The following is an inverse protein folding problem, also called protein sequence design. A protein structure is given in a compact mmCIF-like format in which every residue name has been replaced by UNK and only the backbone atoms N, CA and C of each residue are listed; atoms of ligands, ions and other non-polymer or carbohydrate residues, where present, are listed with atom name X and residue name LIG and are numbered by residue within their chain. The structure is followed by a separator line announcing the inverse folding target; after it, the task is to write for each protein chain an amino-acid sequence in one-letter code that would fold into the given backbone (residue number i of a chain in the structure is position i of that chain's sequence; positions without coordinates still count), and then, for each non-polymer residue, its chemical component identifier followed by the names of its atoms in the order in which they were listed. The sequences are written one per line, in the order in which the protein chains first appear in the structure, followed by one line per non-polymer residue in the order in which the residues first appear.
data_IF_419596858931
#
_entry.id   IF_419596858931
#
_cell.length_a   1.000
_cell.length_b   1.000
_cell.length_c   1.000
_cell.angle_alpha   90.00
_cell.angle_beta   90.00
_cell.angle_gamma   90.00
#
_symmetry.space_group_name_H-M   'P 1'
#
loop_
_entity.id
_entity.type
_entity.pdbx_description
1 polymer ?
#
# COMPACT_ATOMS: atom_id res chain seq x y z
N UNK A 1 -44.70 10.20 33.79
CA UNK A 1 -46.11 9.33 34.03
C UNK A 1 -46.24 8.74 32.82
N UNK A 2 -45.96 7.20 32.73
CA UNK A 2 -45.70 6.35 31.67
C UNK A 2 -47.17 5.90 31.24
N UNK A 3 -47.64 6.04 29.78
CA UNK A 3 -48.70 5.13 29.05
C UNK A 3 -48.56 4.06 27.97
N UNK A 4 -48.66 3.08 28.53
CA UNK A 4 -48.41 1.82 27.83
C UNK A 4 -49.90 1.60 27.55
N UNK A 5 -50.21 0.97 26.73
CA UNK A 5 -50.69 -0.61 25.97
C UNK A 5 -49.91 -0.77 24.44
N UNK A 6 -50.75 -1.69 24.05
CA UNK A 6 -50.95 -2.94 24.42
C UNK A 6 -50.56 -4.30 23.15
N UNK A 7 -50.03 -5.33 23.78
CA UNK A 7 -49.75 -6.61 23.33
C UNK A 7 -50.90 -7.38 22.52
N UNK A 8 -50.36 -7.95 21.49
CA UNK A 8 -51.77 -8.62 20.84
C UNK A 8 -50.64 -9.76 20.54
N UNK A 9 -50.62 -10.84 20.75
CA UNK A 9 -50.17 -12.64 20.21
C UNK A 9 -50.90 -12.94 19.12
N UNK A 10 -50.03 -13.13 17.71
CA UNK A 10 -50.61 -14.35 17.05
C UNK A 10 -49.62 -15.42 16.85
N UNK A 11 -49.70 -16.51 17.48
CA UNK A 11 -48.61 -17.85 16.76
C UNK A 11 -49.24 -18.17 15.94
N UNK A 12 -48.58 -18.90 14.64
CA UNK A 12 -49.26 -20.28 13.68
C UNK A 12 -47.86 -20.95 13.46
N UNK A 13 -47.76 -22.18 13.81
CA UNK A 13 -47.05 -23.25 13.73
C UNK A 13 -47.12 -24.21 12.61
N UNK A 14 -45.77 -24.11 11.52
CA UNK A 14 -45.69 -25.41 11.03
C UNK A 14 -44.84 -26.26 10.95
N UNK A 15 -44.97 -27.58 11.03
CA UNK A 15 -44.39 -28.47 11.51
C UNK A 15 -44.03 -29.90 10.47
N UNK A 16 -43.27 -30.78 10.54
CA UNK A 16 -43.45 -31.77 9.80
C UNK A 16 -42.65 -32.05 8.56
N UNK A 17 -42.48 -33.14 7.66
CA UNK A 17 -41.49 -33.94 8.63
C UNK A 17 -40.73 -34.86 7.14
N UNK A 18 -39.77 -35.75 7.71
CA UNK A 18 -38.52 -36.41 7.54
C UNK A 18 -39.15 -37.33 6.32
N UNK A 19 -38.20 -37.43 5.21
CA UNK A 19 -38.41 -39.54 4.78
C UNK A 19 -36.38 -39.38 4.61
N UNK A 20 -36.05 -40.78 5.10
CA UNK A 20 -34.74 -40.85 4.76
C UNK A 20 -35.29 -41.91 3.18
N UNK A 21 -34.29 -42.55 2.61
CA UNK A 21 -34.22 -43.29 1.99
C UNK A 21 -32.46 -43.83 1.55
N UNK A 22 -32.07 -44.56 2.20
CA UNK A 22 -30.71 -45.41 2.14
C UNK A 22 -30.95 -45.96 1.05
N UNK A 23 -29.47 -46.38 0.26
CA UNK A 23 -29.19 -47.29 -0.96
C UNK A 23 -27.66 -47.87 -0.79
N UNK A 24 -28.24 -49.25 0.18
CA UNK A 24 -27.50 -50.23 0.35
C UNK A 24 -26.99 -51.10 -1.28
N UNK A 25 -25.91 -51.49 -1.67
CA UNK A 25 -25.23 -52.20 -2.79
C UNK A 25 -25.92 -53.62 -3.09
N UNK A 26 -26.65 -53.31 -4.35
CA UNK A 26 -26.55 -54.51 -4.86
C UNK A 26 -25.23 -55.96 -4.62
N UNK A 27 -25.49 -56.74 -4.34
CA UNK A 27 -24.56 -58.06 -4.35
C UNK A 27 -25.21 -59.09 -5.05
N UNK A 28 -25.03 -59.82 -6.38
CA UNK A 28 -24.71 -60.79 -7.08
C UNK A 28 -24.15 -60.90 -8.19
N UNK A 29 -22.97 -61.90 -7.47
CA UNK A 29 -22.61 -63.38 -8.55
C UNK A 29 -22.32 -63.07 -10.11
N UNK A 30 -20.81 -63.02 -10.07
CA UNK A 30 -20.30 -63.69 -11.72
C UNK A 30 -18.96 -63.72 -11.48
N UNK A 31 -18.44 -65.06 -11.65
CA UNK A 31 -17.13 -65.28 -11.15
C UNK A 31 -15.98 -65.03 -12.49
N UNK A 32 -14.83 -64.78 -12.01
CA UNK A 32 -13.66 -65.06 -12.98
C UNK A 32 -12.75 -64.31 -13.49
N UNK A 33 -11.93 -63.48 -13.48
CA UNK A 33 -10.66 -63.72 -13.59
C UNK A 33 -9.56 -63.52 -12.89
N UNK A 34 -8.59 -63.95 -12.58
CA UNK A 34 -6.87 -63.89 -12.40
C UNK A 34 -6.54 -62.14 -11.91
N UNK A 35 -5.41 -62.48 -10.89
CA UNK A 35 -5.03 -61.36 -10.45
C UNK A 35 -4.01 -61.06 -11.75
N UNK A 36 -3.71 -59.42 -11.63
CA UNK A 36 -2.06 -58.55 -11.62
C UNK A 36 -2.07 -57.29 -10.57
N UNK A 37 -1.44 -57.89 -10.22
CA UNK A 37 -0.86 -56.60 -9.08
C UNK A 37 -0.32 -55.47 -10.20
N UNK A 38 -0.84 -54.17 -10.24
CA UNK A 38 -0.56 -52.66 -10.30
C UNK A 38 0.14 -52.24 -9.38
N UNK A 39 1.37 -52.14 -8.54
CA UNK A 39 1.51 -51.10 -7.53
C UNK A 39 1.37 -49.86 -8.44
N UNK A 40 0.28 -48.89 -7.82
CA UNK A 40 -0.28 -47.47 -7.71
C UNK A 40 1.29 -46.95 -7.47
N UNK A 41 2.11 -46.24 -8.79
CA UNK A 41 3.66 -45.50 -8.44
C UNK A 41 3.04 -44.16 -8.15
N UNK A 42 3.15 -43.86 -6.66
CA UNK A 42 3.25 -42.33 -6.12
C UNK A 42 3.83 -41.21 -7.17
N UNK A 43 2.98 -40.72 -7.24
CA UNK A 43 3.50 -39.46 -8.04
C UNK A 43 4.38 -38.41 -7.02
N UNK A 44 5.86 -37.99 -7.47
CA UNK A 44 6.86 -37.68 -7.04
C UNK A 44 5.44 -36.45 -6.15
N UNK A 45 6.19 -36.38 -5.10
CA UNK A 45 5.40 -34.76 -4.44
C UNK A 45 6.02 -33.71 -4.89
N UNK A 46 5.89 -32.68 -5.74
CA UNK A 46 6.20 -31.31 -6.25
C UNK A 46 6.78 -31.01 -4.57
N UNK A 47 8.36 -30.69 -4.41
CA UNK A 47 8.54 -30.11 -3.45
C UNK A 47 8.16 -28.60 -3.11
N UNK A 48 7.74 -28.25 -1.96
CA UNK A 48 7.25 -27.44 -1.75
C UNK A 48 8.21 -26.00 -1.33
N UNK A 49 7.50 -24.82 -2.29
CA UNK A 49 9.11 -23.63 -2.54
C UNK A 49 9.74 -23.82 -0.97
N UNK A 50 11.02 -24.10 -0.70
CA UNK A 50 11.55 -23.69 0.28
C UNK A 50 11.83 -22.21 0.36
N UNK A 51 11.21 -21.80 1.03
CA UNK A 51 11.20 -20.35 1.67
C UNK A 51 12.88 -19.98 1.84
N UNK A 52 14.31 -19.84 1.17
CA UNK A 52 14.98 -19.34 1.64
C UNK A 52 14.68 -17.97 2.14
N UNK A 53 14.89 -18.09 3.62
CA UNK A 53 14.58 -16.71 4.81
C UNK A 53 16.22 -16.32 3.96
N UNK A 54 16.11 -15.15 3.65
CA UNK A 54 17.00 -14.38 3.58
C UNK A 54 17.75 -13.49 4.53
N UNK A 55 18.98 -13.82 5.43
CA UNK A 55 19.62 -12.73 6.15
C UNK A 55 18.80 -11.68 6.00
N UNK A 56 18.47 -11.18 7.40
CA UNK A 56 18.01 -9.77 7.61
C UNK A 56 19.50 -8.99 7.71
N UNK A 57 19.46 -7.35 7.41
CA UNK A 57 20.37 -6.07 7.81
C UNK A 57 20.00 -6.40 9.68
N UNK A 58 21.68 -6.46 10.10
CA UNK A 58 21.40 -6.50 11.54
C UNK A 58 21.86 -5.43 12.23
N UNK A 59 21.74 -3.96 11.39
CA UNK A 59 22.14 -2.76 11.69
C UNK A 59 21.71 -1.83 10.00
N UNK A 60 21.21 -0.87 10.75
CA UNK A 60 20.73 0.05 9.72
C UNK A 60 21.84 0.46 8.85
N UNK A 61 22.40 0.03 7.36
CA UNK A 61 23.16 0.58 6.35
C UNK A 61 23.19 2.08 6.44
N UNK A 62 24.78 2.69 6.05
CA UNK A 62 25.02 4.02 6.08
C UNK A 62 24.72 4.25 4.25
N UNK A 63 23.87 4.97 4.07
CA UNK A 63 23.84 5.50 2.63
C UNK A 63 24.72 6.29 2.35
N UNK A 64 25.23 6.18 0.96
CA UNK A 64 26.04 7.29 0.48
C UNK A 64 26.18 7.51 -0.63
N UNK A 65 26.18 9.23 -1.24
CA UNK A 65 25.90 9.35 -2.89
C UNK A 65 27.13 8.72 -3.51
N UNK A 66 26.76 7.62 -4.54
CA UNK A 66 27.66 6.82 -5.49
C UNK A 66 27.21 6.77 -6.48
N UNK A 67 28.10 6.45 -7.71
CA UNK A 67 27.54 6.36 -9.08
C UNK A 67 26.60 7.18 -9.24
N UNK A 68 25.16 7.06 -10.00
CA UNK A 68 24.16 7.80 -10.52
C UNK A 68 23.60 8.21 -9.91
N UNK A 69 23.60 8.12 -8.59
CA UNK A 69 22.71 8.58 -7.75
C UNK A 69 22.38 10.52 -7.93
N UNK A 70 21.73 11.37 -7.93
CA UNK A 70 21.49 12.48 -7.81
C UNK A 70 22.45 13.41 -6.36
N UNK A 71 23.36 14.37 -6.87
CA UNK A 71 23.66 15.39 -6.45
C UNK A 71 22.96 15.62 -4.67
N UNK A 72 23.45 16.17 -3.52
CA UNK A 72 23.45 17.11 -3.01
C UNK A 72 22.62 18.39 -3.12
N UNK A 73 21.59 18.64 -3.16
CA UNK A 73 21.29 20.34 -3.49
C UNK A 73 20.33 20.16 -4.94
N UNK A 74 20.34 19.01 -5.33
CA UNK A 74 19.78 19.07 -6.80
C UNK A 74 18.28 19.31 -7.03
N UNK A 75 17.90 20.39 -7.77
CA UNK A 75 16.42 20.49 -7.97
C UNK A 75 15.93 20.08 -9.39
N UNK A 76 15.01 19.71 -8.87
CA UNK A 76 14.51 18.92 -10.06
C UNK A 76 13.01 19.28 -10.33
N UNK A 77 12.21 19.12 -11.26
CA UNK A 77 10.52 19.69 -11.74
C UNK A 77 9.89 18.30 -10.92
N UNK A 78 8.94 18.34 -10.86
CA UNK A 78 7.57 17.02 -10.47
C UNK A 78 7.50 16.43 -11.61
N UNK A 79 7.68 15.29 -11.54
CA UNK A 79 7.34 14.71 -12.26
C UNK A 79 9.41 13.56 -13.07
N UNK A 80 10.30 14.34 -12.73
CA UNK A 80 11.49 14.21 -13.24
C UNK A 80 11.80 13.02 -12.29
N UNK A 81 12.69 11.90 -12.57
CA UNK A 81 13.01 10.58 -11.66
C UNK A 81 14.28 11.64 -10.92
N UNK A 82 14.47 11.17 -9.69
CA UNK A 82 15.90 10.94 -9.05
C UNK A 82 16.11 9.82 -8.81
N UNK A 83 17.95 9.73 -8.90
CA UNK A 83 18.03 7.99 -8.50
C UNK A 83 18.49 8.27 -6.90
N UNK A 84 17.67 7.66 -5.94
CA UNK A 84 18.42 8.22 -4.90
C UNK A 84 19.00 6.51 -4.06
N UNK A 85 20.21 6.54 -3.18
CA UNK A 85 20.60 5.89 -2.32
C UNK A 85 18.67 5.25 -1.07
N UNK A 86 19.14 3.95 -1.10
CA UNK A 86 17.64 3.50 -0.39
C UNK A 86 18.08 2.09 0.44
N UNK A 87 17.55 1.55 1.22
CA UNK A 87 17.77 0.22 1.85
C UNK A 87 16.39 0.00 2.06
N UNK A 88 16.49 -1.72 2.22
CA UNK A 88 15.52 -2.52 3.20
C UNK A 88 16.08 -3.37 4.46
N UNK A 89 15.40 -4.26 4.98
CA UNK A 89 15.55 -4.37 5.82
C UNK A 89 16.52 -5.96 5.47
N UNK A 90 16.19 -5.90 4.27
CA UNK A 90 17.08 -7.55 3.70
C UNK A 90 18.59 -6.70 3.00
N UNK A 91 18.76 -5.55 2.18
CA UNK A 91 19.88 -4.86 1.57
C UNK A 91 20.03 -3.63 1.13
N UNK A 92 21.15 -2.49 1.05
CA UNK A 92 21.25 -1.76 0.66
C UNK A 92 21.30 -1.38 -1.26
N UNK A 93 20.70 -0.44 -1.64
CA UNK A 93 20.72 -0.35 -3.27
C UNK A 93 20.14 1.08 -3.44
N UNK A 94 19.54 1.03 -4.75
CA UNK A 94 19.31 2.44 -5.74
C UNK A 94 18.31 2.78 -5.79
N UNK A 95 17.17 3.32 -5.80
CA UNK A 95 15.72 3.47 -6.36
C UNK A 95 16.22 5.09 -7.11
N UNK A 96 14.57 4.63 -8.15
CA UNK A 96 14.35 5.84 -8.79
C UNK A 96 13.05 6.69 -8.73
N UNK A 97 13.40 7.93 -7.40
CA UNK A 97 12.44 8.45 -7.18
C UNK A 97 11.33 9.51 -8.19
N UNK A 98 10.29 9.55 -8.99
CA UNK A 98 9.93 10.33 -9.69
C UNK A 98 8.27 10.62 -8.05
N UNK A 99 8.72 11.87 -8.38
CA UNK A 99 7.03 12.96 -7.49
C UNK A 99 6.26 13.65 -8.46
N UNK A 100 5.30 13.44 -8.52
CA UNK A 100 4.24 14.19 -8.79
C UNK A 100 2.94 14.92 -7.53
N UNK A 101 2.19 15.95 -7.78
CA UNK A 101 1.26 16.67 -7.03
C UNK A 101 0.18 16.35 -7.63
N UNK A 102 -0.94 16.34 -7.49
CA UNK A 102 -2.44 16.56 -7.98
C UNK A 102 -2.75 17.41 -7.13
N UNK A 103 -3.61 18.60 -7.05
CA UNK A 103 -4.44 19.14 -6.21
C UNK A 103 -6.20 19.11 -6.93
N UNK A 104 -7.03 18.83 -5.99
CA UNK A 104 -8.07 18.48 -6.34
C UNK A 104 -8.87 18.70 -5.28
N UNK A 105 -9.93 19.60 -5.52
CA UNK A 105 -11.21 20.28 -4.93
C UNK A 105 -11.45 18.96 -4.11
N UNK A 106 -11.39 18.98 -2.33
CA UNK A 106 -12.06 17.88 -1.70
C UNK A 106 -13.37 17.75 -1.64
N UNK A 107 -13.49 16.48 -2.33
CA UNK A 107 -14.89 15.86 -2.30
C UNK A 107 -15.49 15.43 -1.15
N UNK A 108 -16.97 16.39 -0.94
CA UNK A 108 -17.73 15.92 0.56
C UNK A 108 -17.62 14.43 0.75
N UNK A 109 -17.77 13.38 -0.45
CA UNK A 109 -18.11 12.05 -0.07
C UNK A 109 -16.88 11.51 0.34
N UNK A 110 -15.16 12.09 -0.07
CA UNK A 110 -14.18 11.39 -0.01
C UNK A 110 -13.99 11.86 1.70
N UNK A 111 -14.46 13.30 2.33
CA UNK A 111 -13.91 13.84 3.61
C UNK A 111 -15.08 13.44 4.64
N UNK A 112 -16.19 12.81 3.76
CA UNK A 112 -17.32 11.85 4.79
C UNK A 112 -16.74 10.55 5.10
N UNK A 113 -16.15 9.56 4.23
CA UNK A 113 -15.35 8.16 4.19
C UNK A 113 -14.21 8.37 4.94
N UNK A 114 -13.51 9.41 5.29
CA UNK A 114 -12.50 9.60 6.59
C UNK A 114 -12.83 9.39 7.63
N UNK A 115 -11.57 8.27 8.66
CA UNK A 115 -11.94 8.02 9.83
C UNK A 115 -11.32 9.10 10.62
N UNK A 116 -12.11 10.48 10.74
CA UNK A 116 -11.98 11.53 11.32
C UNK A 116 -13.09 11.85 12.04
N UNK A 117 -13.20 12.67 13.42
CA UNK A 117 -14.44 13.30 13.88
C UNK A 117 -15.20 14.32 12.96
N UNK A 118 -16.25 14.27 12.89
CA UNK A 118 -16.52 15.76 12.52
C UNK A 118 -16.36 17.10 12.89
N UNK A 119 -15.62 17.42 13.70
CA UNK A 119 -14.82 18.96 13.97
C UNK A 119 -13.74 18.76 13.01
N UNK A 120 -13.00 17.64 12.65
CA UNK A 120 -11.61 17.65 11.65
C UNK A 120 -12.67 17.56 9.89
N UNK A 121 -13.28 16.65 9.84
CA UNK A 121 -14.13 16.81 8.84
C UNK A 121 -14.71 17.96 8.37
N UNK A 122 -14.88 18.87 9.15
CA UNK A 122 -15.77 20.25 8.81
C UNK A 122 -14.49 21.25 8.63
N UNK A 123 -13.24 20.56 9.43
CA UNK A 123 -11.81 21.97 8.89
C UNK A 123 -11.88 21.41 7.27
N UNK A 124 -11.78 19.97 7.19
CA UNK A 124 -11.82 19.84 5.42
C UNK A 124 -12.46 20.38 4.29
N UNK A 125 -13.82 20.49 4.57
CA UNK A 125 -14.79 21.35 3.45
C UNK A 125 -14.65 22.52 3.12
N UNK A 126 -14.43 22.48 1.75
CA UNK A 126 -13.99 23.70 1.50
C UNK A 126 -12.62 23.72 1.28
N UNK A 127 -11.50 22.79 1.51
CA UNK A 127 -10.62 23.05 1.37
C UNK A 127 -10.15 21.89 -0.11
N UNK A 128 -8.90 21.88 -0.24
CA UNK A 128 -8.25 20.83 -1.86
C UNK A 128 -7.37 19.94 -1.14
N UNK A 129 -7.60 18.68 -1.76
CA UNK A 129 -6.28 17.63 -1.30
C UNK A 129 -5.87 17.82 -2.48
N UNK A 130 -4.04 17.50 -2.06
CA UNK A 130 -3.15 17.63 -2.49
C UNK A 130 -2.62 16.08 -2.94
N UNK A 131 -2.49 14.98 -3.60
CA UNK A 131 -2.19 14.02 -3.66
C UNK A 131 -0.36 14.18 -4.45
N UNK A 132 0.17 13.56 -3.52
CA UNK A 132 1.36 13.20 -3.42
C UNK A 132 1.78 11.59 -4.08
N UNK A 133 2.08 11.88 -5.46
CA UNK A 133 2.40 10.42 -5.99
C UNK A 133 3.70 10.39 -6.07
N UNK A 134 4.12 8.97 -5.23
CA UNK A 134 5.80 8.85 -5.16
C UNK A 134 5.78 7.31 -6.20
N UNK A 135 6.64 7.66 -7.13
CA UNK A 135 6.89 6.25 -7.77
C UNK A 135 8.21 5.68 -7.76
N UNK A 136 8.51 4.80 -7.16
CA UNK A 136 9.53 4.29 -6.58
C UNK A 136 9.98 3.12 -7.88
N UNK A 137 11.31 3.11 -8.58
CA UNK A 137 11.76 2.21 -9.86
C UNK A 137 12.83 1.69 -8.80
N UNK A 138 12.91 0.11 -8.29
CA UNK A 138 14.25 -0.46 -8.31
C UNK A 138 14.99 -0.68 -9.04
N UNK A 139 16.35 0.16 -9.56
CA UNK A 139 17.26 0.38 -10.48
C UNK A 139 18.25 -0.54 -10.47
N UNK A 140 18.88 -0.74 -9.44
CA UNK A 140 20.09 -1.81 -9.08
C UNK A 140 19.77 -3.70 -9.09
N UNK A 141 18.13 -3.77 -9.04
CA UNK A 141 17.27 -5.13 -8.65
C UNK A 141 18.00 -5.07 -7.45
N UNK A 142 18.30 -4.60 -6.42
CA UNK A 142 18.49 -5.00 -4.82
C UNK A 142 17.16 -5.58 -4.55
N UNK A 143 17.17 -6.39 -3.07
CA UNK A 143 16.01 -6.88 -2.69
C UNK A 143 15.81 -5.85 -1.85
N UNK A 144 14.51 -4.66 -2.13
CA UNK A 144 13.51 -4.10 -1.63
C UNK A 144 12.31 -3.99 -1.00
N UNK A 145 11.91 -5.13 -1.10
CA UNK A 145 10.82 -5.90 -0.71
C UNK A 145 10.55 -5.17 0.44
N UNK A 146 9.10 -5.14 0.73
CA UNK A 146 8.44 -4.70 2.09
C UNK A 146 9.28 -3.24 2.79
N UNK A 147 9.14 -2.75 1.61
CA UNK A 147 10.17 -0.96 1.99
C UNK A 147 8.63 -0.30 2.26
N UNK A 148 8.53 0.82 2.70
CA UNK A 148 7.78 1.97 2.90
C UNK A 148 8.47 3.03 2.10
N UNK A 149 7.85 3.83 1.47
CA UNK A 149 8.18 5.03 0.36
C UNK A 149 8.58 5.98 1.06
N UNK A 150 9.45 6.60 0.81
CA UNK A 150 10.29 7.96 2.04
C UNK A 150 9.77 8.96 2.32
N UNK A 151 9.51 9.59 2.88
CA UNK A 151 8.76 10.68 3.48
C UNK A 151 9.24 11.60 3.22
N UNK A 152 8.75 12.76 2.06
CA UNK A 152 9.16 13.98 1.50
C UNK A 152 8.67 14.98 2.61
N UNK A 153 9.31 16.42 2.39
CA UNK A 153 8.94 17.56 3.48
C UNK A 153 8.08 18.29 2.23
N UNK A 154 7.15 18.61 2.16
CA UNK A 154 5.95 19.21 1.56
C UNK A 154 6.08 20.89 1.61
N UNK A 155 6.32 21.53 1.29
CA UNK A 155 6.04 22.73 1.39
C UNK A 155 5.21 23.83 0.41
N UNK A 156 4.06 24.46 0.83
CA UNK A 156 3.42 25.18 0.24
C UNK A 156 3.92 26.73 -0.16
N UNK A 157 3.65 27.40 -1.30
CA UNK A 157 3.55 28.77 -1.99
C UNK A 157 4.17 29.44 -0.69
N UNK A 158 3.08 29.75 0.38
CA UNK A 158 3.87 30.33 1.26
C UNK A 158 5.10 30.27 2.00
N UNK A 159 5.62 28.90 1.28
CA UNK A 159 6.74 28.33 2.25
C UNK A 159 6.24 27.33 3.86
N UNK A 160 5.00 27.51 4.25
CA UNK A 160 4.25 26.94 5.26
C UNK A 160 4.11 25.47 4.74
N UNK A 161 3.68 24.98 5.47
CA UNK A 161 3.46 23.19 5.73
C UNK A 161 2.16 22.91 5.43
N UNK A 162 1.76 22.03 4.57
CA UNK A 162 0.30 21.47 4.30
C UNK A 162 -0.10 20.87 5.57
N UNK A 163 -1.11 20.85 5.43
CA UNK A 163 -2.13 19.67 6.10
C UNK A 163 -1.84 18.64 6.35
N UNK A 164 -1.67 17.36 7.11
CA UNK A 164 -1.52 15.82 6.62
C UNK A 164 -2.62 15.05 7.48
N UNK A 165 -3.02 13.95 6.56
CA UNK A 165 -3.69 13.19 7.08
C UNK A 165 -2.58 12.00 7.57
N UNK A 166 -2.75 11.83 8.93
CA UNK A 166 -1.46 10.70 9.49
C UNK A 166 -2.45 9.48 9.87
N UNK A 167 -2.16 8.27 8.73
CA UNK A 167 -3.09 7.01 9.21
C UNK A 167 -4.51 7.28 8.39
N UNK A 168 -4.46 7.35 7.02
CA UNK A 168 -5.33 7.32 6.40
C UNK A 168 -6.77 5.81 6.22
N UNK A 169 -5.78 4.80 7.33
CA UNK A 169 -6.60 3.39 7.38
C UNK A 169 -6.43 3.09 6.22
N UNK A 170 -7.55 2.08 5.52
CA UNK A 170 -7.98 0.94 4.34
C UNK A 170 -9.38 2.05 3.84
N UNK A 171 -9.12 3.56 3.72
CA UNK A 171 -9.98 3.78 3.24
C UNK A 171 -9.59 4.66 1.79
N UNK A 172 -10.17 4.46 0.67
CA UNK A 172 -9.50 4.79 -0.07
C UNK A 172 -10.50 6.14 -0.77
N UNK A 173 -9.29 7.14 -0.57
CA UNK A 173 -9.75 8.14 -0.98
C UNK A 173 -9.82 7.86 -2.79
N UNK A 174 -10.14 8.69 -3.29
CA UNK A 174 -10.57 8.51 -4.94
C UNK A 174 -9.42 8.96 -5.69
N UNK A 175 -8.58 8.28 -6.03
CA UNK A 175 -7.15 8.61 -6.85
C UNK A 175 -5.58 8.22 -5.54
N UNK A 176 -5.85 8.01 -4.47
CA UNK A 176 -4.88 7.99 -3.78
C UNK A 176 -5.15 6.47 -2.90
N UNK A 177 -4.35 5.22 -3.65
CA UNK A 177 -4.11 4.28 -2.83
C UNK A 177 -3.18 4.24 -1.92
N UNK A 178 -3.45 4.09 -0.35
CA UNK A 178 -2.14 4.18 0.22
C UNK A 178 -1.56 2.67 0.52
N UNK A 179 -0.79 2.58 -0.65
CA UNK A 179 0.43 1.69 -0.57
C UNK A 179 1.22 1.63 0.53
N UNK A 180 1.05 0.94 1.73
CA UNK A 180 2.20 1.63 3.13
C UNK A 180 3.54 0.23 2.89
N UNK A 181 3.66 -0.46 1.96
CA UNK A 181 4.71 -1.45 1.94
C UNK A 181 4.85 -2.00 0.14
N UNK A 182 6.46 -1.51 -0.39
CA UNK A 182 6.42 -2.02 -1.01
C UNK A 182 6.02 -3.89 -1.66
N UNK A 183 5.82 -4.49 -2.83
CA UNK A 183 5.48 -5.44 -3.26
C UNK A 183 6.64 -6.46 -2.69
N UNK A 184 6.58 -7.80 -2.60
CA UNK A 184 7.61 -8.48 -2.58
C UNK A 184 8.05 -8.96 -4.07
N UNK A 185 7.62 -8.96 -5.11
CA UNK A 185 8.40 -8.37 -6.31
C UNK A 185 9.47 -7.03 -6.68
N UNK A 186 9.38 -6.54 -5.58
CA UNK A 186 9.75 -5.26 -5.68
C UNK A 186 11.74 -5.60 -5.12
N UNK A 187 11.80 -6.67 -5.72
CA UNK A 187 13.28 -7.61 -5.52
C UNK A 187 13.76 -7.52 -6.95
N UNK A 188 13.55 -7.11 -7.69
CA UNK A 188 14.14 -7.08 -9.33
C UNK A 188 14.60 -5.81 -9.97
N UNK A 189 15.14 -6.00 -10.40
CA UNK A 189 15.64 -4.91 -11.83
C UNK A 189 14.23 -4.65 -12.22
N UNK A 190 14.02 -2.98 -12.49
CA UNK A 190 12.77 -2.66 -12.94
C UNK A 190 11.43 -2.46 -12.51
N UNK A 191 11.60 -3.15 -11.24
CA UNK A 191 10.23 -3.45 -10.86
C UNK A 191 10.14 -1.69 -10.27
N UNK A 192 8.50 -1.67 -10.52
CA UNK A 192 7.65 -0.41 -9.74
C UNK A 192 6.91 -0.78 -8.54
N UNK A 193 6.87 0.45 -7.46
CA UNK A 193 6.50 0.59 -6.02
C UNK A 193 5.79 1.93 -6.34
N UNK A 194 4.36 2.19 -6.23
CA UNK A 194 3.52 3.38 -6.28
C UNK A 194 3.12 3.50 -4.76
N UNK A 195 3.30 4.80 -4.16
CA UNK A 195 2.64 5.57 -3.32
C UNK A 195 1.88 6.67 -3.01
N UNK A 196 0.55 6.73 -2.38
CA UNK A 196 0.21 8.19 -2.73
C UNK A 196 0.11 8.51 -1.14
N UNK A 197 0.57 9.56 -1.19
CA UNK A 197 0.32 10.64 0.92
C UNK A 197 -0.82 11.62 0.26
N UNK A 198 -1.68 11.67 0.90
CA UNK A 198 -2.82 12.65 1.04
C UNK A 198 -2.35 13.54 1.77
N UNK A 199 -2.10 15.14 1.43
CA UNK A 199 -2.23 16.78 2.48
C UNK A 199 -3.27 16.99 2.08
N UNK A 200 -3.48 18.39 2.79
CA UNK A 200 -5.06 18.86 2.64
C UNK A 200 -4.54 20.43 3.02
N UNK A 201 -4.96 21.64 1.95
CA UNK A 201 -5.14 22.63 2.15
C UNK A 201 -5.35 23.86 1.56
N UNK A 202 -5.44 25.38 1.21
CA UNK A 202 -6.49 26.15 0.65
C UNK A 202 -5.63 25.89 -0.78
N UNK A 203 -6.61 26.49 -1.42
CA UNK A 203 -6.18 26.08 -3.13
C UNK A 203 -5.43 27.54 -3.53
N UNK A 204 -5.65 28.65 -2.92
CA UNK A 204 -4.84 30.07 -2.81
C UNK A 204 -2.87 29.82 -2.72
N UNK A 205 -2.83 28.32 -1.53
CA UNK A 205 -1.47 28.19 -0.88
C UNK A 205 -1.46 26.74 -1.40
N UNK A 206 -1.17 25.96 -2.60
CA UNK A 206 -0.96 24.88 -3.41
C UNK A 206 0.68 24.47 -2.41
N UNK A 207 0.75 23.20 -2.54
CA UNK A 207 2.18 22.28 -2.47
C UNK A 207 2.99 23.05 -3.82
N UNK A 208 3.56 23.69 -3.48
CA UNK A 208 5.06 24.00 -4.21
C UNK A 208 6.38 23.41 -4.46
N UNK A 209 6.92 22.36 -3.55
CA UNK A 209 7.91 21.82 -3.47
C UNK A 209 7.41 20.55 -2.42
N UNK A 210 8.66 19.32 -2.92
CA UNK A 210 8.85 18.30 -1.92
C UNK A 210 10.31 18.03 -2.07
N UNK A 211 10.53 17.89 -0.84
CA UNK A 211 12.23 18.06 -0.57
C UNK A 211 12.35 16.30 0.19
N UNK A 212 13.42 15.54 -0.41
CA UNK A 212 13.82 14.70 0.27
C UNK A 212 15.32 15.00 1.00
N UNK A 213 15.19 14.24 2.55
CA UNK A 213 15.93 15.12 3.72
C UNK A 213 16.84 13.89 3.89
N UNK A 214 16.38 12.89 3.86
CA UNK A 214 16.84 11.65 4.85
C UNK A 214 18.43 11.22 3.68
N UNK A 215 19.57 11.02 5.03
CA UNK A 215 21.08 11.35 4.66
C UNK A 215 21.09 9.65 3.82
N UNK A 216 21.88 10.39 2.66
CA UNK A 216 22.99 11.01 3.05
C UNK A 216 22.58 12.70 2.72
N UNK A 217 21.41 12.79 2.23
CA UNK A 217 20.98 14.26 1.93
C UNK A 217 20.33 14.88 3.57
N UNK A 218 20.72 16.04 3.69
CA UNK A 218 19.86 16.74 4.31
C UNK A 218 18.66 17.96 4.48
N UNK A 219 18.50 18.67 5.49
CA UNK A 219 17.18 19.41 5.27
C UNK A 219 17.46 21.03 4.88
N UNK A 220 18.99 21.25 4.72
CA UNK A 220 19.48 22.09 4.21
C UNK A 220 19.34 21.96 2.65
N UNK A 221 18.74 23.23 2.06
CA UNK A 221 18.50 23.64 0.72
C UNK A 221 19.49 23.33 -0.03
N UNK A 222 20.88 23.61 0.17
CA UNK A 222 22.06 22.86 -0.35
C UNK A 222 22.53 21.77 -0.34
N UNK A 223 21.61 20.44 0.62
CA UNK A 223 21.88 19.47 1.00
C UNK A 223 20.65 18.39 0.58
N UNK A 224 19.45 19.02 0.72
CA UNK A 224 18.16 18.10 -0.12
C UNK A 224 18.17 18.19 -1.47
N UNK A 225 17.69 16.93 -1.95
CA UNK A 225 16.62 16.76 -3.19
C UNK A 225 15.41 17.12 -3.33
N UNK A 226 14.75 18.24 -4.32
CA UNK A 226 14.25 19.01 -4.38
C UNK A 226 13.18 18.89 -5.78
N UNK A 227 12.18 18.53 -5.58
CA UNK A 227 11.43 18.51 -6.70
C UNK A 227 10.25 20.01 -6.24
N UNK A 228 10.04 20.59 -7.88
CA UNK A 228 9.09 21.99 -7.42
C UNK A 228 8.74 22.09 -8.84
N UNK A 229 8.12 23.00 -8.88
CA UNK A 229 6.79 23.56 -10.08
C UNK A 229 8.47 24.83 -10.39
N UNK A 230 8.52 25.17 -11.67
CA UNK A 230 9.37 25.82 -12.47
C UNK A 230 9.20 26.97 -12.32
#
# INVERSE_FOLDING_TARGET
MPTRPRVRHAAIAAMACVALVGCTPPSNTGQARSASATTSGEAPASPSPTTTEMPYLTTTPTLEVTGDAVKPGTKLKFGEQAIIPFYSRYAKGVVGLTVTVESVKAPDADIDSLPLKDEDKAKLRGKNFFFVHEKLTNVDGTNLAEVTAPILTAKTRSGGWPGSLLGMGKTDVAGCEDQNFAPKDFSVKGAVFEACRLHFGVASDPITSLAYTTQPYESADSRSVTWRNK
#
